data_IF_640633054541
#
_entry.id   IF_640633054541
#
_cell.length_a   1.000
_cell.length_b   1.000
_cell.length_c   1.000
_cell.angle_alpha   90.00
_cell.angle_beta   90.00
_cell.angle_gamma   90.00
#
_symmetry.space_group_name_H-M   'P 1'
#
loop_
_entity.id
_entity.type
_entity.pdbx_description
1 polymer ?
#
# COMPACT_ATOMS: atom_id res chain seq x y z
N UNK A 1 -7.15 -1.33 -15.85
CA UNK A 1 -7.26 0.15 -14.86
C UNK A 1 -6.33 0.69 -14.10
N UNK A 2 -5.86 1.74 -14.81
CA UNK A 2 -4.73 2.42 -14.44
C UNK A 2 -4.78 3.53 -13.07
N UNK A 3 -4.37 2.73 -12.06
CA UNK A 3 -4.41 3.34 -10.94
C UNK A 3 -3.26 4.16 -10.55
N UNK A 4 -3.16 5.24 -9.85
CA UNK A 4 -2.24 6.17 -9.72
C UNK A 4 -1.76 6.07 -7.59
N UNK A 5 -0.31 5.73 -7.72
CA UNK A 5 0.67 5.31 -6.54
C UNK A 5 0.99 6.49 -5.92
N UNK A 6 1.24 7.05 -4.53
CA UNK A 6 2.26 7.96 -4.01
C UNK A 6 2.89 6.54 -2.91
N UNK A 7 4.18 6.76 -3.62
CA UNK A 7 4.98 5.79 -2.33
C UNK A 7 6.17 6.76 -1.74
N UNK A 8 5.99 6.23 -0.44
CA UNK A 8 7.16 7.25 0.31
C UNK A 8 8.46 6.24 -0.07
N UNK A 9 9.92 7.22 -0.49
CA UNK A 9 11.14 6.77 -0.47
C UNK A 9 11.63 7.77 0.32
N UNK A 10 12.45 6.30 1.44
CA UNK A 10 13.53 6.86 2.57
C UNK A 10 14.63 6.89 1.71
N UNK A 11 15.42 8.32 1.44
CA UNK A 11 16.41 8.42 0.67
C UNK A 11 17.68 8.63 1.95
N UNK A 12 18.49 8.16 1.77
CA UNK A 12 19.65 7.88 2.12
C UNK A 12 21.34 8.15 1.69
N UNK A 13 22.19 8.96 2.43
CA UNK A 13 23.31 9.27 1.53
C UNK A 13 24.42 8.59 2.06
N UNK A 14 25.20 7.86 1.58
CA UNK A 14 26.20 6.95 2.12
C UNK A 14 27.63 6.71 1.35
N UNK A 15 28.51 7.48 1.71
CA UNK A 15 30.05 7.59 0.80
C UNK A 15 29.60 8.12 -0.54
N UNK A 16 28.87 8.99 -0.32
CA UNK A 16 28.66 9.93 -1.51
C UNK A 16 27.86 9.25 -2.81
N UNK A 17 27.23 7.97 -1.98
CA UNK A 17 26.02 7.48 -3.07
C UNK A 17 24.59 7.51 -2.39
N UNK A 18 23.63 7.79 -3.14
CA UNK A 18 22.38 7.55 -2.85
C UNK A 18 21.62 6.59 -2.72
N UNK A 19 21.13 6.25 -1.52
CA UNK A 19 20.69 5.14 -1.59
C UNK A 19 18.98 5.24 -1.13
N UNK A 20 17.78 4.66 -2.19
CA UNK A 20 16.48 4.67 -1.77
C UNK A 20 15.75 3.36 -1.13
N UNK A 21 15.24 3.62 -0.32
CA UNK A 21 14.58 2.22 0.40
C UNK A 21 12.81 2.59 0.18
N UNK A 22 12.06 2.17 -0.41
CA UNK A 22 10.39 2.19 -0.65
C UNK A 22 9.84 1.59 0.83
N UNK A 23 9.02 2.63 1.32
CA UNK A 23 8.04 2.21 2.12
C UNK A 23 7.16 1.46 2.08
N UNK A 24 6.68 0.56 1.34
CA UNK A 24 5.42 -0.85 1.12
C UNK A 24 5.55 -1.62 2.03
N UNK A 25 4.68 -2.52 1.89
CA UNK A 25 4.07 -3.61 2.57
C UNK A 25 5.47 -4.39 3.14
N UNK A 26 5.58 -4.58 4.17
CA UNK A 26 7.01 -5.28 5.20
C UNK A 26 7.25 -6.71 4.37
N UNK A 27 6.44 -7.31 3.94
CA UNK A 27 6.75 -8.43 2.99
C UNK A 27 7.10 -8.55 1.62
N UNK A 28 7.64 -6.76 0.96
CA UNK A 28 8.44 -6.67 -0.02
C UNK A 28 9.19 -5.50 -0.16
N UNK A 29 10.02 -5.63 -0.99
CA UNK A 29 11.27 -4.56 -0.95
C UNK A 29 11.75 -4.13 -2.30
N UNK A 30 11.69 -3.21 -2.00
CA UNK A 30 11.87 -2.09 -3.37
C UNK A 30 13.44 -1.26 -2.77
N UNK A 31 14.29 -1.27 -3.37
CA UNK A 31 15.91 -0.72 -2.99
C UNK A 31 16.55 -0.20 -4.02
N UNK A 32 17.09 1.07 -4.49
CA UNK A 32 17.84 1.43 -5.68
C UNK A 32 18.70 2.05 -4.75
N UNK A 33 20.47 1.96 -5.69
CA UNK A 33 21.91 2.67 -5.50
C UNK A 33 21.99 3.36 -6.36
N UNK A 34 22.80 4.51 -6.14
CA UNK A 34 23.68 5.24 -7.64
C UNK A 34 23.80 6.95 -7.14
N UNK A 35 23.90 7.62 -8.34
CA UNK A 35 24.35 8.91 -8.21
C UNK A 35 23.21 8.89 -9.21
N UNK A 36 22.43 10.39 -8.79
CA UNK A 36 21.91 11.47 -9.71
C UNK A 36 20.24 11.21 -9.43
N UNK A 37 19.58 12.24 -9.03
CA UNK A 37 18.15 11.72 -8.18
C UNK A 37 17.49 10.92 -9.82
N UNK A 38 17.21 11.69 -10.71
CA UNK A 38 16.41 11.50 -11.77
C UNK A 38 16.44 10.43 -12.22
N UNK A 39 17.81 9.84 -12.43
CA UNK A 39 17.96 8.02 -12.97
C UNK A 39 17.83 7.14 -12.04
N UNK A 40 17.83 7.49 -10.51
CA UNK A 40 17.12 6.52 -9.15
C UNK A 40 15.71 6.80 -9.24
N UNK A 41 15.06 7.60 -9.52
CA UNK A 41 13.41 8.35 -9.50
C UNK A 41 13.06 6.86 -10.62
N UNK A 42 13.75 6.72 -11.79
CA UNK A 42 13.34 6.44 -13.06
C UNK A 42 13.51 4.88 -12.45
N UNK A 43 14.96 4.24 -12.17
CA UNK A 43 14.59 2.81 -11.76
C UNK A 43 14.14 2.35 -10.44
N UNK A 44 13.34 3.55 -9.29
CA UNK A 44 12.89 3.27 -8.15
C UNK A 44 11.04 2.99 -8.66
N UNK A 45 10.79 3.56 -9.99
CA UNK A 45 9.36 3.86 -10.10
C UNK A 45 9.50 2.49 -10.85
N UNK A 46 10.08 1.78 -11.95
CA UNK A 46 10.45 0.78 -12.48
C UNK A 46 10.06 -0.69 -11.10
N UNK A 47 11.08 -0.23 -10.77
CA UNK A 47 10.98 -1.41 -9.53
C UNK A 47 10.01 -1.30 -8.99
N UNK A 48 8.96 -0.20 -8.55
CA UNK A 48 7.68 -0.47 -7.62
C UNK A 48 7.26 -1.13 -8.72
N UNK A 49 6.98 -0.77 -10.05
CA UNK A 49 5.89 -1.15 -10.80
C UNK A 49 6.28 -2.74 -10.81
N UNK A 50 7.59 -3.19 -11.19
CA UNK A 50 7.63 -5.08 -10.98
C UNK A 50 6.67 -5.62 -9.49
N UNK A 51 7.59 -4.60 -8.73
CA UNK A 51 7.02 -5.44 -7.32
C UNK A 51 4.96 -5.44 -7.01
N UNK A 52 4.58 -4.44 -7.63
CA UNK A 52 3.45 -4.12 -7.63
C UNK A 52 2.83 -5.17 -8.59
N UNK A 53 3.21 -5.77 -10.01
CA UNK A 53 2.70 -6.68 -10.63
C UNK A 53 2.70 -8.24 -9.77
N UNK A 54 3.39 -8.56 -9.06
CA UNK A 54 3.82 -9.61 -8.36
C UNK A 54 3.00 -9.23 -7.04
N UNK A 55 2.09 -7.97 -6.66
CA UNK A 55 1.67 -8.16 -5.18
C UNK A 55 0.21 -8.39 -5.62
N UNK A 56 -0.68 -9.09 -4.67
CA UNK A 56 -1.68 -9.23 -4.14
C UNK A 56 -2.83 -8.07 -4.67
N UNK A 57 -3.69 -7.93 -5.28
CA UNK A 57 -4.78 -6.53 -5.58
C UNK A 57 -5.26 -5.97 -3.87
N UNK A 58 -5.61 -7.17 -3.19
CA UNK A 58 -5.25 -6.84 -1.77
C UNK A 58 -4.38 -5.78 -1.28
N UNK A 59 -3.44 -6.17 -1.38
CA UNK A 59 -2.54 -5.73 -0.56
C UNK A 59 -1.63 -4.06 -1.51
N UNK A 60 -2.12 -4.06 -2.20
CA UNK A 60 -1.73 -3.14 -3.30
C UNK A 60 -1.70 -1.54 -3.25
N UNK A 61 -3.33 -1.41 -2.19
CA UNK A 61 -3.30 -0.18 -1.70
C UNK A 61 -2.64 0.33 -0.15
N UNK A 62 -2.05 -0.64 0.31
CA UNK A 62 -0.87 -0.69 1.09
C UNK A 62 0.42 -0.29 0.41
N UNK A 63 0.41 0.56 -0.67
CA UNK A 63 1.84 0.75 -1.14
C UNK A 63 1.02 2.51 -1.05
N UNK A 64 0.15 3.26 -0.64
CA UNK A 64 -0.09 4.59 -0.50
C UNK A 64 0.84 5.08 0.88
N UNK A 65 1.53 5.62 1.00
CA UNK A 65 2.26 6.78 1.53
C UNK A 65 1.06 7.34 2.59
N UNK A 66 0.71 7.10 3.74
CA UNK A 66 -0.31 7.76 4.84
C UNK A 66 0.21 9.25 4.81
N UNK A 67 -1.22 9.87 5.12
CA UNK A 67 -1.18 10.95 5.32
C UNK A 67 -0.05 11.43 6.73
N UNK A 68 0.50 12.52 6.90
CA UNK A 68 1.11 12.72 7.87
C UNK A 68 2.46 12.21 8.18
N UNK A 69 3.07 10.75 7.36
CA UNK A 69 3.93 10.48 7.45
C UNK A 69 5.47 11.26 7.28
N UNK A 70 6.08 10.82 8.33
CA UNK A 70 7.19 11.77 8.30
C UNK A 70 8.34 11.45 8.89
N UNK A 71 9.81 11.92 9.13
CA UNK A 71 11.33 11.22 8.97
C UNK A 71 11.74 11.96 10.29
N UNK A 72 11.45 11.63 11.46
CA UNK A 72 12.29 11.88 12.49
C UNK A 72 13.23 11.62 12.80
N UNK A 73 14.61 12.08 13.59
CA UNK A 73 15.65 11.97 13.75
C UNK A 73 16.04 11.87 15.65
N UNK A 74 16.22 10.92 15.77
CA UNK A 74 16.25 10.92 17.14
C UNK A 74 17.60 10.15 17.74
N UNK A 75 17.70 11.06 18.75
CA UNK A 75 19.38 11.23 19.39
C UNK A 75 19.27 9.76 20.08
N UNK A 76 20.31 9.09 20.17
CA UNK A 76 20.33 7.91 19.96
C UNK A 76 21.63 7.24 20.82
N UNK A 77 21.68 6.53 21.87
CA UNK A 77 23.31 6.30 22.78
C UNK A 77 22.64 4.80 23.10
N UNK A 78 23.22 3.91 22.45
CA UNK A 78 23.70 2.15 22.90
C UNK A 78 24.82 1.71 22.94
N UNK A 79 24.56 0.91 24.31
CA UNK A 79 25.99 -0.09 24.69
C UNK A 79 25.35 -1.52 24.23
N UNK A 80 26.43 -1.48 23.42
CA UNK A 80 26.72 -3.04 22.83
C UNK A 80 28.33 -3.58 23.86
N UNK A 81 27.92 -5.27 23.81
CA UNK A 81 28.67 -5.99 24.50
C UNK A 81 30.32 -5.62 23.88
N UNK A 82 30.46 -5.03 22.61
CA UNK A 82 31.81 -4.80 21.97
C UNK A 82 32.28 -3.13 21.93
N UNK A 83 31.17 -3.00 22.45
CA UNK A 83 31.03 -1.19 22.33
C UNK A 83 30.22 -0.05 22.69
N UNK A 84 30.35 0.91 22.28
CA UNK A 84 28.87 2.48 22.85
C UNK A 84 29.10 2.76 21.58
N UNK A 85 28.00 3.17 21.05
CA UNK A 85 26.96 3.54 19.59
C UNK A 85 26.42 4.95 19.99
N UNK A 86 27.02 5.90 19.68
CA UNK A 86 26.11 6.62 19.84
C UNK A 86 26.12 7.65 18.28
N UNK A 87 24.82 8.55 18.13
CA UNK A 87 24.55 9.24 17.49
C UNK A 87 23.04 9.41 16.98
N UNK A 88 22.67 9.42 15.63
CA UNK A 88 20.90 10.12 15.46
C UNK A 88 20.64 8.65 14.65
N UNK A 89 19.25 8.42 14.73
CA UNK A 89 18.71 7.02 14.28
C UNK A 89 17.62 7.99 13.48
N UNK A 90 17.37 7.65 12.05
CA UNK A 90 16.14 8.08 11.52
C UNK A 90 15.14 6.93 11.64
N UNK A 91 13.72 7.61 11.91
CA UNK A 91 12.74 6.90 12.54
C UNK A 91 11.42 7.25 11.47
N UNK A 92 10.72 6.39 11.01
CA UNK A 92 9.62 6.65 10.18
C UNK A 92 8.72 7.01 11.33
N UNK A 93 7.98 7.78 10.95
CA UNK A 93 6.87 8.28 12.01
C UNK A 93 5.19 8.24 11.73
N UNK A 94 4.57 7.08 11.10
CA UNK A 94 2.98 7.29 10.51
C UNK A 94 1.67 7.52 11.32
N UNK A 95 1.33 8.45 11.00
CA UNK A 95 -0.05 8.34 12.00
C UNK A 95 -0.86 7.54 11.66
N UNK A 96 -1.55 6.95 12.36
CA UNK A 96 -2.82 5.95 11.90
C UNK A 96 -4.09 6.14 12.50
N UNK A 97 -5.67 6.49 12.72
CA UNK A 97 -6.43 6.87 13.22
C UNK A 97 -6.87 4.93 13.45
N UNK A 98 -6.87 5.26 14.64
CA UNK A 98 -7.95 3.75 15.17
C UNK A 98 -9.12 4.15 15.54
N UNK A 99 -9.97 5.38 15.72
CA UNK A 99 -11.36 5.76 16.35
C UNK A 99 -11.30 7.28 15.15
N UNK A 100 -12.17 7.90 15.37
CA UNK A 100 -12.76 9.39 14.80
C UNK A 100 -11.77 10.54 15.54
N UNK A 101 -11.56 10.04 16.70
CA UNK A 101 -10.70 11.67 17.72
C UNK A 101 -9.39 10.98 17.69
N UNK A 102 -8.95 9.49 17.49
CA UNK A 102 -7.49 8.91 18.30
C UNK A 102 -6.96 8.54 17.44
N UNK A 103 -5.61 9.20 16.77
CA UNK A 103 -4.45 8.60 16.22
C UNK A 103 -3.35 8.32 17.09
N UNK A 104 -2.77 6.87 16.53
CA UNK A 104 -1.81 6.54 17.26
C UNK A 104 -0.24 6.70 16.34
N UNK A 105 0.64 6.82 16.43
CA UNK A 105 1.65 6.76 15.88
C UNK A 105 2.69 5.64 15.43
N UNK A 106 2.33 5.03 14.05
CA UNK A 106 3.69 3.35 14.18
C UNK A 106 4.99 4.46 13.99
N UNK A 107 5.95 3.63 14.53
CA UNK A 107 7.37 4.28 14.43
C UNK A 107 8.31 2.77 14.28
N UNK A 108 9.18 2.93 13.08
CA UNK A 108 10.18 1.85 12.84
C UNK A 108 11.31 2.72 12.23
N UNK A 109 12.06 2.16 12.13
CA UNK A 109 13.72 2.47 11.19
C UNK A 109 12.97 2.20 9.63
N UNK A 110 13.59 2.90 8.71
CA UNK A 110 13.80 2.46 7.25
C UNK A 110 13.84 1.29 6.71
N UNK A 111 14.86 1.08 6.95
CA UNK A 111 15.56 -0.49 6.97
C UNK A 111 15.04 -1.74 7.35
N UNK A 112 14.75 -1.37 8.67
CA UNK A 112 13.82 -2.57 9.90
C UNK A 112 12.79 -2.70 9.52
N UNK A 113 11.89 -2.54 8.83
CA UNK A 113 10.62 -2.27 8.87
C UNK A 113 9.98 -3.09 9.75
N UNK A 114 10.11 -4.16 9.70
CA UNK A 114 9.58 -5.05 10.80
C UNK A 114 9.97 -5.50 12.04
N UNK A 115 10.80 -4.28 12.13
CA UNK A 115 10.89 -3.95 13.88
C UNK A 115 10.12 -2.15 14.12
N UNK A 116 9.02 -2.52 14.56
CA UNK A 116 7.97 -1.21 14.63
C UNK A 116 7.50 -1.51 16.23
N UNK A 117 7.36 0.02 16.95
CA UNK A 117 6.97 0.02 18.20
C UNK A 117 5.92 0.88 17.39
N UNK A 118 4.67 1.46 19.13
CA UNK A 118 3.70 2.30 19.34
C UNK A 118 3.59 3.30 19.79
N UNK A 119 3.66 4.88 19.66
CA UNK A 119 3.52 5.59 20.37
C UNK A 119 2.49 6.58 20.58
N UNK A 120 1.79 7.05 21.45
CA UNK A 120 0.14 7.79 21.59
C UNK A 120 0.92 9.62 21.57
N UNK A 121 1.83 10.04 21.55
CA UNK A 121 2.65 10.67 21.36
C UNK A 121 4.09 11.23 21.14
N UNK A 122 4.34 12.20 20.21
CA UNK A 122 5.81 12.58 19.85
C UNK A 122 6.60 12.74 20.42
N UNK A 123 6.32 13.01 21.53
CA UNK A 123 7.01 13.23 22.96
C UNK A 123 7.30 11.60 23.67
N UNK A 124 6.92 11.32 23.18
CA UNK A 124 7.18 9.81 23.78
C UNK A 124 8.48 8.59 23.05
N UNK A 125 8.43 9.45 21.86
CA UNK A 125 9.47 8.97 20.59
C UNK A 125 10.88 8.27 21.22
N UNK A 126 11.48 9.45 21.65
CA UNK A 126 13.14 9.40 21.99
C UNK A 126 12.94 8.18 23.15
N UNK A 127 12.40 8.28 24.01
CA UNK A 127 12.50 7.59 25.39
C UNK A 127 11.64 6.03 24.80
N UNK A 128 10.93 5.74 24.04
CA UNK A 128 10.23 4.56 23.52
C UNK A 128 11.50 3.79 22.71
N UNK A 129 12.26 4.20 21.80
CA UNK A 129 12.82 4.23 20.74
C UNK A 129 14.33 3.54 21.69
N UNK A 130 15.03 4.45 22.85
CA UNK A 130 15.96 4.05 22.99
C UNK A 130 15.85 2.77 23.88
N UNK A 131 14.62 2.24 24.90
CA UNK A 131 14.23 1.03 25.16
C UNK A 131 14.36 0.27 24.14
N UNK A 132 13.28 0.14 22.98
CA UNK A 132 13.17 -0.47 21.98
C UNK A 132 13.91 -1.42 21.43
N UNK A 133 15.31 -0.34 20.42
CA UNK A 133 16.48 -0.87 19.86
C UNK A 133 17.26 -1.24 20.46
N UNK A 134 17.24 -1.10 22.03
CA UNK A 134 18.45 -1.70 23.14
C UNK A 134 18.28 -3.28 23.21
N UNK A 135 16.48 -3.58 23.14
CA UNK A 135 16.25 -4.70 22.81
C UNK A 135 16.69 -5.46 21.57
N UNK A 136 16.20 -4.75 20.25
CA UNK A 136 16.44 -5.37 19.00
C UNK A 136 17.55 -5.19 18.42
N UNK A 137 18.56 -4.37 18.71
CA UNK A 137 19.66 -3.89 18.45
C UNK A 137 21.30 -4.72 18.99
N UNK A 138 20.38 -5.25 20.26
CA UNK A 138 21.53 -5.99 21.32
C UNK A 138 22.67 -7.14 20.33
N UNK A 139 22.02 -7.63 19.55
CA UNK A 139 22.89 -8.75 18.75
C UNK A 139 23.10 -8.22 17.67
N UNK A 140 23.47 -7.06 17.03
CA UNK A 140 24.19 -6.51 16.27
C UNK A 140 25.65 -5.76 16.67
N UNK A 141 26.58 -6.27 16.14
CA UNK A 141 27.47 -5.33 16.55
C UNK A 141 27.77 -3.86 15.94
N UNK A 142 29.09 -3.18 16.36
CA UNK A 142 29.03 -1.32 16.47
C UNK A 142 28.98 -1.15 14.74
N UNK A 143 29.29 -1.75 14.15
CA UNK A 143 29.37 -1.82 12.20
C UNK A 143 28.02 -1.90 11.78
N UNK A 144 27.14 -3.04 11.98
CA UNK A 144 25.93 -2.87 11.50
C UNK A 144 25.10 -1.98 12.21
N UNK A 145 25.23 -1.56 13.66
CA UNK A 145 24.37 -0.47 13.85
C UNK A 145 25.09 0.81 14.02
N UNK A 146 26.13 1.30 13.51
CA UNK A 146 26.32 2.55 12.72
C UNK A 146 26.19 2.63 11.33
N UNK A 147 25.79 1.81 10.51
CA UNK A 147 25.01 1.43 9.29
C UNK A 147 23.65 2.24 9.09
N UNK A 148 23.25 2.00 10.45
CA UNK A 148 21.62 2.09 10.30
C UNK A 148 21.94 3.40 11.05
N UNK A 149 22.55 4.57 11.80
CA UNK A 149 22.49 5.63 11.53
C UNK A 149 22.32 6.88 10.92
N UNK A 150 21.45 7.79 10.66
CA UNK A 150 21.53 9.10 9.98
C UNK A 150 22.94 9.84 10.03
N UNK A 151 23.08 10.23 8.67
CA UNK A 151 24.53 11.13 8.46
C UNK A 151 23.48 12.60 8.26
N UNK A 152 22.27 12.56 8.80
CA UNK A 152 22.20 13.99 8.46
C UNK A 152 21.49 14.64 7.59
N UNK A 153 21.74 13.68 6.51
CA UNK A 153 21.51 14.30 4.82
C UNK A 153 20.55 13.66 4.35
N UNK A 154 19.71 12.53 5.19
CA UNK A 154 18.80 11.50 4.68
C UNK A 154 17.18 12.38 4.69
N UNK A 155 16.47 12.16 3.90
CA UNK A 155 15.09 12.46 3.59
C UNK A 155 14.22 11.55 3.36
N UNK A 156 12.89 12.35 3.79
CA UNK A 156 11.58 10.91 2.98
C UNK A 156 11.61 12.03 1.91
N UNK A 157 11.30 11.58 1.03
CA UNK A 157 10.23 11.97 -0.67
C UNK A 157 9.60 10.78 -1.24
N UNK A 158 8.35 11.74 -1.62
CA UNK A 158 7.54 10.86 -2.54
C UNK A 158 7.78 10.54 -4.00
N UNK A 159 7.20 9.36 -4.54
CA UNK A 159 7.13 9.25 -5.63
C UNK A 159 6.07 9.08 -6.42
N UNK A 160 5.43 9.38 -6.94
CA UNK A 160 4.06 9.41 -7.63
C UNK A 160 4.29 8.62 -8.77
N UNK A 161 3.33 7.36 -9.38
CA UNK A 161 3.61 7.30 -10.59
C UNK A 161 2.33 6.64 -10.88
N UNK A 162 1.76 5.91 -12.12
CA UNK A 162 0.48 5.18 -12.39
C UNK A 162 1.12 3.77 -12.44
N UNK A 163 0.35 2.75 -12.70
CA UNK A 163 0.52 1.63 -13.74
C UNK A 163 -0.71 0.53 -13.23
N UNK A 164 -0.94 -0.51 -14.63
CA UNK A 164 -2.07 -0.95 -14.43
C UNK A 164 -2.00 -1.99 -12.79
N UNK A 165 -3.12 -1.80 -12.29
CA UNK A 165 -3.39 -2.66 -11.00
C UNK A 165 -3.50 -3.81 -11.52
N UNK A 166 -2.97 -4.99 -10.82
CA UNK A 166 -3.71 -6.00 -10.81
C UNK A 166 -4.83 -6.04 -10.37
N UNK A 167 -5.81 -6.73 -11.28
CA UNK A 167 -7.61 -7.22 -10.49
C UNK A 167 -7.36 -8.01 -9.98
N UNK A 168 -8.69 -8.71 -9.03
CA UNK A 168 -8.95 -10.00 -8.91
C UNK A 168 -9.83 -10.68 -10.01
N UNK A 169 -9.78 -10.29 -11.64
CA UNK A 169 -10.14 -10.54 -12.89
C UNK A 169 -8.18 -11.68 -13.03
N UNK A 170 -7.70 -11.18 -12.94
CA UNK A 170 -6.35 -11.54 -13.26
C UNK A 170 -5.58 -12.66 -12.03
N UNK A 171 -6.28 -13.01 -11.38
CA UNK A 171 -5.96 -13.81 -10.15
C UNK A 171 -6.52 -15.13 -10.70
N UNK A 172 -7.77 -14.97 -11.63
CA UNK A 172 -8.46 -16.09 -11.69
C UNK A 172 -7.88 -17.07 -12.62
N UNK A 173 -7.87 -18.37 -12.11
CA UNK A 173 -7.10 -19.98 -13.08
C UNK A 173 -7.21 -19.43 -14.36
N UNK A 174 -5.97 -19.60 -15.22
CA UNK A 174 -6.48 -18.92 -16.62
C UNK A 174 -6.98 -20.08 -16.80
N UNK A 175 -8.75 -19.94 -17.81
CA UNK A 175 -9.30 -20.77 -18.45
C UNK A 175 -8.72 -21.67 -19.20
N UNK A 176 -8.10 -22.63 -19.00
CA UNK A 176 -8.01 -23.74 -19.71
C UNK A 176 -8.76 -23.58 -20.93
N UNK A 177 -8.65 -23.25 -22.30
CA UNK A 177 -9.27 -23.03 -22.92
C UNK A 177 -10.21 -23.67 -23.07
N UNK A 178 -11.60 -23.36 -22.18
CA UNK A 178 -12.90 -24.35 -22.35
C UNK A 178 -13.42 -24.37 -23.83
N UNK A 179 -12.83 -25.57 -24.53
CA UNK A 179 -13.09 -25.76 -25.87
C UNK A 179 -15.09 -26.04 -26.00
N UNK A 180 -15.85 -25.38 -25.26
CA UNK A 180 -16.79 -25.34 -25.09
C UNK A 180 -17.69 -23.68 -25.33
N UNK A 181 -16.95 -23.05 -26.51
CA UNK A 181 -17.23 -22.65 -27.33
C UNK A 181 -18.33 -22.79 -28.36
N UNK A 182 -19.19 -23.90 -27.92
CA UNK A 182 -19.75 -24.77 -28.73
C UNK A 182 -21.14 -24.81 -28.15
N UNK A 183 -22.53 -24.48 -28.49
CA UNK A 183 -23.32 -24.36 -27.90
C UNK A 183 -23.95 -25.20 -26.29
N UNK A 184 -24.18 -23.72 -25.85
CA UNK A 184 -24.97 -24.00 -24.21
C UNK A 184 -26.22 -24.33 -24.99
N UNK A 185 -26.37 -25.40 -24.97
CA UNK A 185 -27.96 -26.47 -25.21
C UNK A 185 -29.05 -25.80 -24.11
N UNK A 186 -30.19 -25.14 -24.15
CA UNK A 186 -30.45 -25.13 -22.79
C UNK A 186 -31.21 -25.81 -21.76
N UNK A 187 -30.35 -26.09 -20.55
CA UNK A 187 -30.51 -26.79 -19.96
C UNK A 187 -32.21 -27.36 -19.24
N UNK A 188 -32.90 -27.99 -19.14
CA UNK A 188 -34.51 -27.41 -18.34
C UNK A 188 -34.22 -27.50 -16.63
N UNK A 189 -34.57 -25.91 -16.35
CA UNK A 189 -34.94 -25.77 -15.09
C UNK A 189 -33.58 -23.92 -15.04
N UNK A 190 -32.94 -23.62 -16.56
CA UNK A 190 -32.85 -21.84 -16.22
C UNK A 190 -34.10 -21.10 -16.44
N UNK A 191 -35.12 -21.02 -15.54
CA UNK A 191 -36.38 -19.67 -15.60
C UNK A 191 -36.01 -18.35 -16.11
N UNK A 192 -34.50 -18.16 -14.97
CA UNK A 192 -33.97 -16.38 -14.31
C UNK A 192 -33.68 -16.45 -16.30
N UNK A 193 -32.77 -17.05 -17.32
CA UNK A 193 -32.76 -16.76 -18.70
C UNK A 193 -33.96 -16.71 -19.27
N UNK A 194 -34.80 -16.95 -18.69
CA UNK A 194 -36.21 -16.81 -19.57
C UNK A 194 -37.07 -15.70 -19.06
N UNK A 195 -36.78 -15.37 -17.65
CA UNK A 195 -37.48 -13.73 -17.07
C UNK A 195 -36.63 -12.61 -17.23
N UNK A 196 -35.02 -12.96 -17.00
CA UNK A 196 -34.20 -12.24 -16.92
C UNK A 196 -32.75 -11.73 -17.66
N UNK A 197 -32.40 -10.78 -17.67
CA UNK A 197 -31.11 -10.62 -18.55
C UNK A 197 -29.95 -10.44 -17.55
N UNK A 198 -28.80 -11.39 -17.72
CA UNK A 198 -27.40 -10.83 -17.05
C UNK A 198 -27.02 -9.73 -17.51
N UNK A 199 -27.09 -8.93 -17.11
CA UNK A 199 -26.26 -7.38 -16.85
C UNK A 199 -24.90 -7.87 -16.48
N UNK A 200 -24.09 -8.38 -16.05
CA UNK A 200 -23.04 -8.95 -15.37
C UNK A 200 -22.21 -9.29 -17.03
N UNK A 201 -22.99 -10.00 -17.50
CA UNK A 201 -22.45 -10.96 -19.34
C UNK A 201 -22.65 -9.79 -19.86
N UNK A 202 -23.72 -8.79 -19.96
CA UNK A 202 -23.77 -7.89 -20.99
C UNK A 202 -22.28 -6.27 -20.42
N UNK A 203 -22.21 -6.18 -19.82
CA UNK A 203 -21.25 -5.15 -18.95
C UNK A 203 -19.63 -5.63 -19.48
N UNK A 204 -19.57 -7.41 -19.85
CA UNK A 204 -18.58 -8.19 -20.19
C UNK A 204 -18.40 -7.99 -21.43
N UNK A 205 -19.13 -7.90 -22.42
CA UNK A 205 -19.21 -8.25 -23.72
C UNK A 205 -19.17 -6.65 -24.10
N UNK A 206 -18.86 -5.79 -23.96
CA UNK A 206 -18.70 -4.63 -24.33
C UNK A 206 -19.94 -3.83 -25.24
N UNK A 207 -20.91 -4.08 -25.07
CA UNK A 207 -22.58 -4.07 -25.45
C UNK A 207 -22.81 -2.75 -24.76
N UNK A 208 -22.67 -2.57 -23.56
CA UNK A 208 -23.65 -1.52 -22.86
C UNK A 208 -22.80 0.08 -22.66
N UNK A 209 -23.44 1.17 -22.76
CA UNK A 209 -22.77 2.25 -22.48
C UNK A 209 -22.53 2.19 -20.92
N UNK A 210 -21.58 2.03 -20.13
CA UNK A 210 -21.07 2.62 -18.86
C UNK A 210 -21.21 4.17 -18.65
N UNK A 211 -22.04 4.51 -18.05
CA UNK A 211 -22.45 5.88 -17.80
C UNK A 211 -21.82 6.34 -16.23
N UNK A 212 -21.93 8.14 -16.14
CA UNK A 212 -21.01 8.30 -15.52
C UNK A 212 -21.37 8.04 -14.14
N UNK A 213 -20.20 7.34 -13.64
CA UNK A 213 -20.64 6.97 -12.10
C UNK A 213 -21.11 7.72 -11.22
N UNK A 214 -22.30 7.74 -10.71
CA UNK A 214 -22.71 8.70 -9.72
C UNK A 214 -22.93 8.88 -8.09
N UNK A 215 -21.57 9.87 -7.61
CA UNK A 215 -21.13 9.83 -6.16
C UNK A 215 -21.90 10.68 -5.71
N UNK A 216 -22.40 10.69 -4.32
CA UNK A 216 -22.18 9.51 -3.64
C UNK A 216 -23.47 8.42 -3.58
N UNK A 217 -23.98 8.44 -4.47
CA UNK A 217 -25.03 6.98 -4.60
C UNK A 217 -24.73 5.70 -5.01
N UNK A 218 -23.65 5.95 -5.77
CA UNK A 218 -22.82 4.32 -5.65
C UNK A 218 -22.14 4.12 -4.83
N UNK A 219 -21.80 4.58 -3.83
CA UNK A 219 -21.00 4.26 -2.72
C UNK A 219 -21.34 3.73 -1.78
N UNK A 220 -22.79 4.46 -1.57
CA UNK A 220 -23.77 4.31 -0.84
C UNK A 220 -24.68 2.68 -1.26
N UNK A 221 -24.85 2.11 -2.35
CA UNK A 221 -25.97 0.68 -2.84
C UNK A 221 -24.05 -0.19 -2.95
N UNK A 222 -23.04 0.49 -3.00
CA UNK A 222 -21.95 -0.67 -2.96
C UNK A 222 -22.32 -1.36 -1.48
N UNK A 223 -22.28 0.04 -0.32
CA UNK A 223 -22.14 -0.24 1.07
C UNK A 223 -23.54 -1.35 1.56
N UNK A 224 -24.81 -0.66 1.05
CA UNK A 224 -26.03 -1.82 1.61
C UNK A 224 -26.16 -2.75 0.90
N UNK A 225 -25.32 -3.51 -0.30
CA UNK A 225 -25.28 -4.83 -1.34
C UNK A 225 -24.52 -5.18 -1.06
N UNK A 226 -22.90 -4.90 -0.84
CA UNK A 226 -21.58 -5.87 -0.69
C UNK A 226 -21.13 -5.44 0.93
N UNK A 227 -22.07 -4.66 1.82
CA UNK A 227 -20.95 -4.40 3.04
C UNK A 227 -21.49 -6.30 4.01
N UNK A 228 -20.66 -6.01 5.15
CA UNK A 228 -21.13 -7.43 6.42
C UNK A 228 -22.37 -7.43 6.46
N UNK A 229 -23.21 -6.99 6.19
CA UNK A 229 -24.76 -7.60 6.37
C UNK A 229 -25.29 -6.80 5.31
N UNK A 230 -25.91 -7.98 3.78
CA UNK A 230 -26.05 -7.50 3.00
C UNK A 230 -27.67 -7.02 2.98
N UNK A 231 -28.45 -5.86 2.63
CA UNK A 231 -29.91 -6.18 2.68
C UNK A 231 -30.46 -6.20 1.07
N UNK A 232 -31.89 -6.18 0.63
CA UNK A 232 -31.93 -5.80 -0.33
C UNK A 232 -32.47 -4.35 -0.71
N UNK A 233 -32.35 -3.51 -1.74
CA UNK A 233 -32.42 -2.44 -1.84
C UNK A 233 -32.98 -2.05 -3.30
N UNK A 234 -33.84 -0.66 -2.58
CA UNK A 234 -34.89 -0.37 -3.94
C UNK A 234 -33.98 1.26 -4.22
N UNK A 235 -33.99 1.52 -5.54
CA UNK A 235 -33.41 2.66 -5.80
C UNK A 235 -34.63 3.71 -6.21
N UNK A 236 -34.98 4.87 -5.87
CA UNK A 236 -36.69 6.01 -5.98
C UNK A 236 -36.07 6.78 -6.69
N UNK A 237 -37.12 7.06 -7.36
CA UNK A 237 -36.46 8.78 -8.24
C UNK A 237 -37.41 8.54 -9.82
N UNK A 238 -37.53 9.87 -10.56
CA UNK A 238 -38.37 10.03 -11.43
C UNK A 238 -37.86 9.27 -12.84
N UNK A 239 -38.90 8.83 -13.42
CA UNK A 239 -37.96 8.01 -15.07
C UNK A 239 -37.38 8.95 -15.73
N UNK A 240 -36.10 8.33 -16.17
CA UNK A 240 -35.08 9.03 -16.81
C UNK A 240 -33.70 9.31 -15.83
N UNK A 241 -34.26 9.56 -14.31
CA UNK A 241 -33.21 10.06 -13.34
C UNK A 241 -32.27 9.27 -13.25
N UNK A 242 -31.85 7.86 -14.06
CA UNK A 242 -30.71 7.26 -13.94
C UNK A 242 -30.66 6.11 -13.39
N UNK A 243 -31.46 5.25 -12.90
CA UNK A 243 -31.53 4.29 -11.74
C UNK A 243 -31.51 3.20 -12.53
N UNK A 244 -31.47 2.73 -13.50
CA UNK A 244 -30.65 1.41 -14.05
C UNK A 244 -29.76 1.40 -15.03
#
# INVERSE_FOLDING_TARGET
MMTHFTVGVYQAKKEGTEEWTALIPVGQYAYQQGQGETKLRERMIDRLRQVLRETPPRDQELFQLPLGTELERLPFDLKLDDGRVTGTVPLIVEPRWIDADRQILFCYHPERRFEWFIADDRTDLVNLATMFFRHHWKALDEEAVRGLLSNGRDRLIQIAFSTEAKSLLDMLPSRKKDTKAGAFSPRPGQVLQQIAVDETHRLSSAGVALGVPRSPYRERLTYLLGGPRPRSVAVIGPPGSGKT
#
